data_IF_500752643921
#
_entry.id   IF_500752643921
#
_cell.length_a   1.000
_cell.length_b   1.000
_cell.length_c   1.000
_cell.angle_alpha   90.00
_cell.angle_beta   90.00
_cell.angle_gamma   90.00
#
_symmetry.space_group_name_H-M   'P 1'
#
loop_
_entity.id
_entity.type
_entity.pdbx_description
1 polymer ?
#
# COMPACT_ATOMS: atom_id res chain seq x y z
N UNK A 1 11.25 8.06 17.20
CA UNK A 1 11.86 7.04 15.99
C UNK A 1 13.01 7.28 15.45
N UNK A 2 13.56 5.77 15.60
CA UNK A 2 14.88 5.74 15.31
C UNK A 2 15.09 6.32 13.82
N UNK A 3 16.86 7.23 14.43
CA UNK A 3 17.20 7.31 13.22
C UNK A 3 17.64 6.43 11.45
N UNK A 4 17.05 6.30 10.83
CA UNK A 4 18.26 5.69 9.13
C UNK A 4 19.65 6.00 9.29
N UNK A 5 20.28 4.80 9.34
CA UNK A 5 22.00 5.09 9.24
C UNK A 5 22.11 5.86 8.06
N UNK A 6 23.15 6.88 8.20
CA UNK A 6 23.48 7.48 6.34
C UNK A 6 23.67 6.84 5.58
N UNK A 7 24.41 5.16 6.03
CA UNK A 7 24.94 4.55 4.92
C UNK A 7 23.64 3.92 4.36
N UNK A 8 23.03 3.41 4.86
CA UNK A 8 21.52 3.22 4.05
C UNK A 8 21.06 4.01 3.58
N UNK A 9 21.35 5.70 3.73
CA UNK A 9 20.28 6.38 2.15
C UNK A 9 21.68 6.67 1.15
N UNK A 10 23.11 6.63 1.87
CA UNK A 10 23.61 6.32 0.20
C UNK A 10 23.82 5.51 -0.50
N UNK A 11 23.69 4.05 0.07
CA UNK A 11 23.07 2.92 -0.46
C UNK A 11 21.46 3.06 -1.41
N UNK A 12 20.45 3.62 -1.02
CA UNK A 12 19.21 3.97 -1.64
C UNK A 12 19.73 4.52 -2.81
N UNK A 13 20.32 5.79 -2.41
CA UNK A 13 20.74 6.69 -3.94
C UNK A 13 21.42 6.22 -4.62
N UNK A 14 22.46 5.08 -4.48
CA UNK A 14 23.67 4.17 -5.42
C UNK A 14 22.32 3.67 -5.96
N UNK A 15 21.49 2.85 -5.64
CA UNK A 15 21.09 2.16 -5.77
C UNK A 15 19.60 2.33 -6.72
N UNK A 16 19.23 3.19 -6.56
CA UNK A 16 17.88 4.07 -7.09
C UNK A 16 18.18 5.07 -8.00
N UNK A 17 18.07 4.28 -9.78
CA UNK A 17 17.66 5.64 -10.62
C UNK A 17 16.73 6.35 -10.45
N UNK A 18 16.96 7.48 -10.18
CA UNK A 18 16.38 8.68 -10.47
C UNK A 18 15.83 8.99 -11.39
N UNK A 19 15.77 8.54 -12.50
CA UNK A 19 15.24 8.61 -14.14
C UNK A 19 14.20 7.75 -14.28
N UNK A 20 13.94 6.64 -13.85
CA UNK A 20 13.11 5.56 -13.44
C UNK A 20 12.09 6.06 -12.70
N UNK A 21 12.14 6.60 -11.57
CA UNK A 21 11.60 7.19 -10.97
C UNK A 21 10.80 8.39 -10.70
N UNK A 22 11.53 9.25 -11.51
CA UNK A 22 10.55 10.41 -12.20
C UNK A 22 9.53 9.53 -13.52
N UNK A 23 10.52 9.00 -14.64
CA UNK A 23 9.60 8.80 -15.59
C UNK A 23 8.18 8.02 -15.55
N UNK A 24 8.36 7.28 -13.94
CA UNK A 24 7.02 7.03 -13.92
C UNK A 24 5.85 7.76 -13.74
N UNK A 25 6.27 9.16 -13.23
CA UNK A 25 5.49 10.01 -13.54
C UNK A 25 5.22 11.21 -14.37
N UNK A 26 6.38 11.10 -14.91
CA UNK A 26 6.39 12.23 -16.37
C UNK A 26 6.91 11.27 -17.60
N UNK A 27 6.37 11.78 -18.65
CA UNK A 27 7.32 11.45 -19.88
C UNK A 27 8.83 12.01 -20.15
N UNK A 28 9.52 11.40 -19.67
CA UNK A 28 10.94 11.95 -19.96
C UNK A 28 11.58 12.03 -21.25
N UNK A 29 11.83 12.98 -22.37
CA UNK A 29 13.13 13.05 -23.18
C UNK A 29 14.76 13.47 -23.11
N UNK A 30 15.34 12.55 -23.43
CA UNK A 30 16.81 12.69 -23.24
C UNK A 30 17.05 13.99 -24.03
N UNK A 31 17.98 14.46 -23.68
CA UNK A 31 18.38 16.22 -24.69
C UNK A 31 19.89 16.15 -24.08
N UNK A 32 20.73 16.03 -25.20
CA UNK A 32 22.17 16.06 -24.22
C UNK A 32 22.69 14.67 -23.26
N UNK A 33 23.23 15.71 -22.09
CA UNK A 33 23.28 14.90 -20.82
C UNK A 33 22.40 15.07 -19.77
N UNK A 34 21.03 15.63 -20.24
CA UNK A 34 19.78 15.94 -19.31
C UNK A 34 18.23 15.40 -19.79
N UNK A 35 17.67 14.96 -18.97
CA UNK A 35 15.99 15.11 -19.41
C UNK A 35 15.18 15.92 -19.25
N UNK A 36 14.24 16.05 -20.05
CA UNK A 36 13.58 17.18 -20.11
C UNK A 36 12.06 16.47 -20.42
N UNK A 37 10.96 17.16 -19.23
CA UNK A 37 9.33 16.30 -19.77
C UNK A 37 8.65 17.53 -19.31
N UNK A 38 7.41 17.43 -19.21
CA UNK A 38 6.29 18.42 -18.21
C UNK A 38 6.54 17.57 -16.81
N UNK A 39 6.07 19.08 -16.09
CA UNK A 39 6.66 18.97 -14.92
C UNK A 39 5.07 18.34 -13.95
N UNK A 40 5.26 16.86 -13.22
CA UNK A 40 4.82 16.24 -12.30
C UNK A 40 4.07 17.07 -10.94
N UNK A 41 4.78 18.52 -10.77
CA UNK A 41 4.27 19.08 -9.80
C UNK A 41 3.13 20.36 -9.92
N UNK A 42 3.37 20.61 -10.79
CA UNK A 42 2.25 21.37 -11.80
C UNK A 42 1.41 21.40 -13.31
N UNK A 43 0.44 21.97 -13.83
CA UNK A 43 -0.07 21.32 -14.96
C UNK A 43 0.79 22.42 -15.85
N UNK A 44 1.22 21.98 -16.68
CA UNK A 44 1.87 22.86 -17.73
C UNK A 44 1.00 21.84 -19.25
N UNK A 45 1.68 22.58 -20.31
CA UNK A 45 1.35 22.28 -21.98
C UNK A 45 2.43 21.78 -22.33
N UNK A 46 3.84 23.16 -22.29
CA UNK A 46 5.32 22.68 -22.61
C UNK A 46 6.03 22.70 -21.96
N UNK A 47 7.27 21.36 -22.16
CA UNK A 47 8.53 20.86 -21.14
C UNK A 47 9.24 22.15 -20.39
N UNK A 48 9.07 21.90 -19.07
CA UNK A 48 9.74 22.85 -18.04
C UNK A 48 10.81 22.18 -17.21
N UNK A 49 10.39 20.61 -16.91
CA UNK A 49 11.25 19.80 -15.84
C UNK A 49 12.41 19.70 -16.58
N UNK A 50 13.64 19.69 -16.01
CA UNK A 50 14.82 19.51 -16.30
C UNK A 50 15.37 19.03 -15.40
N UNK A 51 15.61 17.47 -15.25
CA UNK A 51 16.30 16.20 -14.71
C UNK A 51 17.89 15.95 -15.48
N UNK A 52 19.04 16.22 -14.27
CA UNK A 52 20.33 16.18 -14.60
C UNK A 52 20.43 14.40 -13.76
N UNK A 53 20.81 13.52 -14.39
CA UNK A 53 20.97 12.08 -13.79
C UNK A 53 22.58 12.02 -13.12
N UNK A 54 23.36 12.90 -13.63
CA UNK A 54 24.70 12.97 -13.44
C UNK A 54 25.04 13.68 -11.88
N UNK A 55 24.23 14.51 -11.17
CA UNK A 55 24.07 14.95 -10.20
C UNK A 55 22.95 14.56 -9.27
N UNK A 56 22.08 13.62 -9.82
CA UNK A 56 20.79 13.37 -9.38
C UNK A 56 19.55 14.17 -8.79
N UNK A 57 20.00 15.33 -9.84
CA UNK A 57 19.09 16.50 -9.03
C UNK A 57 18.16 16.86 -10.31
N UNK A 58 16.94 17.33 -10.65
CA UNK A 58 16.22 17.86 -10.61
C UNK A 58 15.60 19.59 -10.67
N UNK A 59 15.27 20.03 -11.61
CA UNK A 59 14.45 21.46 -11.34
C UNK A 59 13.52 21.95 -12.80
N UNK A 60 12.55 22.32 -12.27
CA UNK A 60 11.34 22.84 -12.99
C UNK A 60 11.37 24.51 -13.32
N UNK A 61 11.55 24.56 -14.15
CA UNK A 61 11.37 26.57 -14.82
C UNK A 61 10.57 26.99 -14.67
N UNK A 62 9.13 26.45 -14.83
CA UNK A 62 8.02 26.84 -14.52
C UNK A 62 7.19 26.68 -13.52
N UNK A 63 7.38 26.05 -11.94
CA UNK A 63 7.13 26.19 -10.70
C UNK A 63 8.42 25.68 -9.70
N UNK A 64 9.71 26.88 -10.44
CA UNK A 64 10.68 26.64 -9.03
C UNK A 64 11.26 25.26 -8.31
N UNK A 65 10.55 24.13 -8.51
CA UNK A 65 10.54 23.18 -7.76
C UNK A 65 12.13 22.78 -8.17
N UNK A 66 12.02 21.85 -6.96
CA UNK A 66 14.11 21.33 -7.31
C UNK A 66 14.40 20.53 -6.46
N UNK A 67 15.17 19.72 -6.05
CA UNK A 67 15.71 18.54 -5.34
C UNK A 67 16.29 17.42 -6.05
N UNK A 68 16.44 16.56 -5.21
CA UNK A 68 16.93 15.13 -5.34
C UNK A 68 16.09 14.05 -5.34
N UNK A 69 16.36 12.96 -5.63
CA UNK A 69 15.85 11.69 -5.67
C UNK A 69 14.54 11.76 -4.48
N UNK A 70 15.33 11.80 -3.12
CA UNK A 70 14.48 11.95 -2.02
C UNK A 70 13.33 12.87 -2.08
N UNK A 71 14.01 14.13 -2.04
CA UNK A 71 13.01 14.91 -2.05
C UNK A 71 11.75 15.24 -3.38
N UNK A 72 12.15 14.86 -4.18
CA UNK A 72 10.92 13.92 -5.36
C UNK A 72 10.08 13.33 -5.21
N UNK A 73 10.50 12.04 -4.56
CA UNK A 73 9.49 11.27 -3.63
C UNK A 73 8.78 11.95 -2.83
N UNK A 74 9.44 12.42 -1.66
CA UNK A 74 8.94 13.07 -0.87
C UNK A 74 7.46 14.08 -1.01
N UNK A 75 7.79 14.84 -2.16
CA UNK A 75 6.38 15.40 -2.47
C UNK A 75 5.35 15.19 -3.84
N UNK A 76 6.36 13.88 -4.48
CA UNK A 76 5.06 13.24 -5.43
C UNK A 76 4.40 12.27 -4.48
N UNK A 77 4.90 11.78 -3.44
CA UNK A 77 4.10 10.28 -2.28
C UNK A 77 3.80 10.98 -1.66
N UNK A 78 3.77 12.35 -0.89
CA UNK A 78 3.36 13.12 0.37
C UNK A 78 3.94 12.27 1.54
N UNK A 79 5.45 11.80 1.29
CA UNK A 79 5.71 11.53 2.63
C UNK A 79 6.75 12.05 3.57
N UNK A 80 6.90 12.18 4.51
CA UNK A 80 7.88 12.68 5.35
C UNK A 80 9.41 11.88 4.60
N UNK A 81 10.98 12.45 5.37
CA UNK A 81 12.05 12.00 4.75
C UNK A 81 11.85 10.82 4.95
N UNK A 82 11.78 9.76 6.39
CA UNK A 82 11.51 8.32 6.70
C UNK A 82 10.87 7.93 6.13
N UNK A 83 9.62 7.79 5.59
CA UNK A 83 8.68 7.35 4.12
C UNK A 83 9.18 7.42 3.08
N UNK A 84 9.70 8.22 2.35
CA UNK A 84 10.50 8.36 1.19
C UNK A 84 11.76 7.29 1.16
N UNK A 85 12.75 7.71 1.90
CA UNK A 85 13.25 6.35 1.85
C UNK A 85 13.01 4.90 2.09
N UNK A 86 12.10 4.60 3.09
CA UNK A 86 11.80 3.50 2.63
C UNK A 86 10.94 3.00 1.82
N UNK A 87 10.04 3.72 1.36
CA UNK A 87 9.82 3.51 0.03
C UNK A 87 10.46 3.37 -0.94
N UNK A 88 11.81 3.95 -1.30
CA UNK A 88 12.63 3.56 -1.92
C UNK A 88 13.31 2.29 -1.88
N UNK A 89 13.56 1.86 -0.57
CA UNK A 89 14.07 0.97 -0.04
C UNK A 89 13.21 -0.23 -0.55
N UNK A 90 11.99 -0.36 -0.37
CA UNK A 90 10.90 -1.43 -1.09
C UNK A 90 10.90 -1.30 -2.15
N UNK A 91 11.14 -0.08 -2.94
CA UNK A 91 10.98 -0.05 -4.49
C UNK A 91 12.28 -1.14 -5.26
N UNK A 92 13.08 -0.77 -4.64
CA UNK A 92 14.94 -0.96 -5.17
C UNK A 92 15.27 -2.35 -4.58
N UNK A 93 14.78 -2.62 -3.16
CA UNK A 93 15.02 -3.92 -2.99
C UNK A 93 16.43 -3.78 -1.90
N UNK A 94 16.55 -2.60 -1.20
CA UNK A 94 17.57 -2.24 -0.50
C UNK A 94 17.00 -2.33 1.20
N UNK A 95 17.87 -2.84 1.84
CA UNK A 95 17.83 -3.35 3.56
C UNK A 95 17.57 -2.02 3.78
N UNK A 96 17.03 -1.36 4.86
CA UNK A 96 17.33 -0.25 5.55
C UNK A 96 17.73 -0.50 7.01
N UNK A 97 19.12 -0.04 7.48
CA UNK A 97 19.65 0.12 8.34
C UNK A 97 19.35 1.14 9.59
N UNK A 98 18.82 1.10 10.47
CA UNK A 98 18.46 2.14 11.61
C UNK A 98 20.01 2.82 12.57
N UNK A 99 20.03 3.38 13.00
CA UNK A 99 20.99 4.02 14.32
C UNK A 99 20.79 2.81 15.60
N UNK A 100 21.77 2.62 16.12
CA UNK A 100 21.17 1.75 17.45
C UNK A 100 20.09 2.61 18.17
N UNK A 101 19.15 1.18 18.41
CA UNK A 101 17.58 1.73 18.90
C UNK A 101 18.06 1.14 20.01
N UNK A 102 17.05 1.16 21.43
CA UNK A 102 17.46 -0.04 22.24
C UNK A 102 17.05 -1.41 21.61
N UNK A 103 17.47 -2.16 22.06
CA UNK A 103 17.14 -3.90 21.59
C UNK A 103 15.64 -3.99 21.51
N UNK A 104 14.94 -3.65 22.65
CA UNK A 104 13.18 -3.48 22.56
C UNK A 104 12.77 -3.06 21.29
N UNK A 105 13.53 -1.47 21.12
CA UNK A 105 12.59 -1.10 19.59
C UNK A 105 12.65 -1.65 18.45
N UNK A 106 14.35 -2.65 18.31
CA UNK A 106 15.07 -3.56 17.74
C UNK A 106 13.75 -5.03 17.17
N UNK A 107 13.24 -4.89 18.30
CA UNK A 107 12.48 -5.94 18.19
C UNK A 107 10.86 -5.69 17.98
N UNK A 108 10.47 -4.53 18.45
CA UNK A 108 8.99 -4.02 18.00
C UNK A 108 9.11 -3.92 16.68
N UNK A 109 10.04 -3.57 15.97
CA UNK A 109 10.26 -2.79 14.55
C UNK A 109 10.09 -4.33 13.84
N UNK A 110 11.05 -5.63 13.92
CA UNK A 110 11.20 -6.33 13.55
C UNK A 110 9.55 -7.92 13.44
N UNK A 111 8.51 -7.58 14.32
CA UNK A 111 7.39 -7.95 15.06
C UNK A 111 6.67 -7.10 14.35
N UNK A 112 6.68 -5.92 13.71
CA UNK A 112 6.18 -5.28 13.35
C UNK A 112 6.03 -5.44 11.98
N UNK A 113 7.16 -5.84 11.09
CA UNK A 113 7.58 -6.21 9.68
C UNK A 113 7.02 -6.99 9.59
N UNK A 114 7.33 -8.18 10.29
CA UNK A 114 7.22 -9.71 10.06
C UNK A 114 5.64 -9.80 10.10
N UNK A 115 4.96 -8.96 11.38
CA UNK A 115 2.99 -9.03 10.90
C UNK A 115 2.49 -8.15 9.52
N UNK A 116 3.09 -7.12 8.89
CA UNK A 116 3.11 -6.49 8.14
C UNK A 116 3.20 -7.29 6.53
N UNK A 117 4.19 -8.29 6.59
CA UNK A 117 4.34 -9.52 5.94
C UNK A 117 3.50 -10.48 5.89
N UNK A 118 2.94 -10.81 6.98
CA UNK A 118 1.74 -11.72 7.09
C UNK A 118 0.52 -11.64 6.53
N UNK A 119 0.39 -9.91 6.67
CA UNK A 119 -0.74 -9.66 5.87
C UNK A 119 -1.24 -9.20 4.82
N UNK A 120 0.16 -8.86 4.07
CA UNK A 120 0.61 -9.05 2.09
C UNK A 120 0.56 -10.50 2.41
N UNK A 121 0.49 -11.82 2.41
CA UNK A 121 0.65 -12.80 1.80
C UNK A 121 -0.97 -13.38 2.31
N UNK A 122 -1.09 -13.30 3.48
CA UNK A 122 -2.90 -13.24 3.50
C UNK A 122 -4.07 -12.29 2.31
N UNK A 123 -3.39 -10.87 1.80
CA UNK A 123 -4.23 -10.48 1.14
C UNK A 123 -3.61 -11.43 -0.58
N UNK A 124 -2.65 -11.74 -0.56
CA UNK A 124 -2.63 -12.73 -1.65
C UNK A 124 -3.35 -13.73 -2.23
N UNK A 125 -3.25 -14.48 -0.55
CA UNK A 125 -4.22 -15.50 -0.73
C UNK A 125 -5.96 -15.23 -1.24
N UNK A 126 -6.09 -13.98 -0.22
CA UNK A 126 -7.39 -13.39 -0.50
C UNK A 126 -7.86 -13.43 -1.80
N UNK A 127 -7.05 -12.52 -2.43
CA UNK A 127 -7.20 -11.81 -4.04
C UNK A 127 -7.37 -13.94 -4.74
N UNK A 128 -6.48 -14.51 -4.62
CA UNK A 128 -6.58 -15.79 -5.80
C UNK A 128 -7.36 -16.45 -5.32
N UNK A 129 -8.21 -16.25 -3.85
CA UNK A 129 -9.30 -17.10 -3.55
C UNK A 129 -10.48 -16.20 -4.40
N UNK A 130 -10.46 -15.08 -4.50
CA UNK A 130 -11.37 -14.82 -5.13
C UNK A 130 -11.64 -14.76 -6.51
N UNK A 131 -10.43 -14.96 -7.47
CA UNK A 131 -10.49 -14.22 -8.39
C UNK A 131 -10.23 -15.87 -9.43
N UNK A 132 -9.17 -17.04 -8.75
CA UNK A 132 -8.95 -18.20 -9.33
C UNK A 132 -9.71 -19.20 -8.71
N UNK A 133 -10.51 -19.24 -7.40
CA UNK A 133 -11.13 -19.97 -7.11
C UNK A 133 -12.62 -20.38 -7.60
N UNK A 134 -13.11 -21.22 -8.01
CA UNK A 134 -14.44 -22.07 -8.13
C UNK A 134 -15.75 -21.04 -6.98
N UNK A 135 -15.19 -21.39 -5.92
CA UNK A 135 -15.49 -20.73 -4.27
C UNK A 135 -15.93 -19.26 -4.63
N UNK A 136 -14.91 -18.44 -5.11
CA UNK A 136 -14.98 -16.65 -5.65
C UNK A 136 -16.07 -16.55 -6.43
N UNK A 137 -17.00 -17.38 -6.82
CA UNK A 137 -17.91 -16.74 -7.80
C UNK A 137 -19.27 -16.35 -7.61
N UNK A 138 -20.04 -16.62 -6.92
CA UNK A 138 -21.10 -15.75 -5.95
C UNK A 138 -20.44 -13.86 -5.56
N UNK A 139 -19.00 -13.90 -4.91
CA UNK A 139 -18.86 -12.69 -4.88
C UNK A 139 -18.30 -12.00 -5.65
N UNK A 140 -17.66 -12.81 -7.09
CA UNK A 140 -17.62 -11.94 -8.41
C UNK A 140 -18.89 -11.38 -9.00
N UNK A 141 -20.29 -12.65 -8.85
CA UNK A 141 -21.27 -11.74 -9.19
C UNK A 141 -21.97 -11.06 -8.50
N UNK A 142 -21.74 -10.83 -7.11
CA UNK A 142 -21.84 -9.35 -6.22
C UNK A 142 -21.63 -8.14 -6.86
N UNK A 143 -20.37 -8.31 -7.13
CA UNK A 143 -19.37 -7.09 -7.77
C UNK A 143 -19.22 -6.83 -8.83
N UNK A 144 -19.92 -7.39 -9.67
CA UNK A 144 -20.47 -7.24 -10.90
C UNK A 144 -21.82 -6.78 -10.83
N UNK A 145 -22.73 -7.13 -9.76
CA UNK A 145 -24.38 -6.41 -9.53
C UNK A 145 -24.19 -4.92 -9.12
N UNK A 146 -22.77 -4.94 -8.30
CA UNK A 146 -22.73 -3.32 -8.00
C UNK A 146 -22.61 -2.80 -9.47
N UNK A 147 -22.02 -3.30 -10.43
CA UNK A 147 -21.43 -2.19 -11.37
C UNK A 147 -20.32 -1.94 -11.54
N UNK A 148 -19.08 -2.61 -10.45
CA UNK A 148 -17.67 -2.73 -10.09
C UNK A 148 -17.18 -2.94 -11.34
N UNK A 149 -16.03 -3.28 -11.90
CA UNK A 149 -15.22 -3.73 -13.19
C UNK A 149 -14.12 -4.74 -12.11
N UNK A 150 -13.58 -5.74 -12.82
CA UNK A 150 -12.61 -6.53 -12.07
C UNK A 150 -11.64 -5.62 -12.17
N UNK A 151 -11.24 -4.82 -13.19
CA UNK A 151 -10.24 -4.24 -13.20
C UNK A 151 -9.52 -3.13 -11.63
N UNK A 152 -11.02 -2.27 -11.62
CA UNK A 152 -10.87 -1.61 -10.01
C UNK A 152 -10.75 -2.20 -8.83
N UNK A 153 -11.26 -3.40 -9.00
CA UNK A 153 -11.66 -4.43 -7.97
C UNK A 153 -10.46 -5.26 -7.91
N UNK A 154 -9.32 -5.38 -8.67
CA UNK A 154 -8.02 -6.04 -8.82
C UNK A 154 -6.92 -4.70 -8.27
N UNK A 155 -6.98 -3.62 -8.85
CA UNK A 155 -6.39 -2.23 -8.57
C UNK A 155 -6.63 -2.46 -7.15
N UNK A 156 -7.43 -2.55 -6.14
CA UNK A 156 -8.34 -2.24 -4.79
C UNK A 156 -7.47 -3.90 -3.89
N UNK A 157 -7.08 -4.43 -5.02
CA UNK A 157 -6.73 -6.04 -4.24
C UNK A 157 -8.19 -6.33 -3.32
N UNK A 158 -9.24 -6.15 -3.84
CA UNK A 158 -9.98 -6.89 -3.14
C UNK A 158 -10.23 -8.84 -3.11
N UNK A 159 -10.03 -9.24 -1.86
CA UNK A 159 -10.04 -10.61 -2.05
C UNK A 159 -11.37 -11.47 -1.38
N UNK A 160 -11.61 -12.79 -1.32
CA UNK A 160 -12.53 -13.54 -0.73
C UNK A 160 -11.69 -14.40 0.29
N UNK A 161 -11.85 -14.38 1.55
CA UNK A 161 -11.79 -15.00 2.98
C UNK A 161 -12.87 -16.21 2.65
N UNK A 162 -11.72 -17.75 2.42
CA UNK A 162 -12.23 -18.93 2.82
C UNK A 162 -12.91 -19.57 3.89
N UNK A 163 -13.79 -20.15 4.05
CA UNK A 163 -14.24 -20.55 5.33
C UNK A 163 -13.37 -21.47 5.85
N UNK A 164 -13.42 -21.88 7.18
CA UNK A 164 -13.06 -22.52 7.99
C UNK A 164 -11.95 -22.01 8.97
N UNK A 165 -10.46 -23.10 8.62
CA UNK A 165 -8.95 -22.20 8.86
C UNK A 165 -8.44 -22.43 7.98
N UNK A 166 -8.18 -21.97 6.87
CA UNK A 166 -7.62 -22.57 5.64
C UNK A 166 -6.54 -21.46 5.41
N UNK A 167 -6.91 -20.59 5.95
CA UNK A 167 -5.68 -19.18 5.69
C UNK A 167 -4.36 -19.39 7.60
N UNK A 168 -5.29 -19.78 8.62
CA UNK A 168 -4.51 -19.90 9.58
C UNK A 168 -3.32 -21.28 9.58
N UNK A 169 -3.76 -22.42 9.12
CA UNK A 169 -3.46 -23.48 8.64
C UNK A 169 -2.28 -23.13 7.71
N UNK A 170 -2.27 -22.65 6.56
CA UNK A 170 -1.42 -21.97 5.57
C UNK A 170 -0.36 -21.26 6.35
N UNK A 171 -0.62 -20.48 6.96
CA UNK A 171 0.31 -19.54 7.76
C UNK A 171 1.22 -20.02 8.92
N UNK A 172 0.87 -21.03 9.14
CA UNK A 172 1.48 -21.92 10.59
C UNK A 172 2.10 -22.50 9.30
N UNK A 173 2.06 -23.08 8.23
CA UNK A 173 2.99 -24.11 7.47
C UNK A 173 4.20 -23.15 6.99
N UNK A 174 4.32 -22.05 6.43
CA UNK A 174 4.97 -20.75 6.31
C UNK A 174 6.03 -20.75 7.67
N UNK A 175 5.57 -20.62 8.55
CA UNK A 175 6.39 -20.59 9.69
C UNK A 175 5.81 -19.75 10.38
N UNK A 176 5.12 -19.08 10.14
CA UNK A 176 3.95 -18.09 11.15
C UNK A 176 3.64 -18.49 12.52
N UNK A 177 3.61 -17.93 13.99
CA UNK A 177 3.02 -18.58 15.27
C UNK A 177 1.23 -17.97 14.98
N UNK A 178 0.66 -18.51 15.74
CA UNK A 178 -0.53 -18.25 16.48
C UNK A 178 -0.72 -17.00 17.06
N UNK A 179 0.39 -16.23 17.54
CA UNK A 179 0.00 -15.14 18.21
C UNK A 179 0.72 -14.31 17.67
N UNK A 180 1.07 -14.07 16.41
CA UNK A 180 1.37 -13.28 15.31
C UNK A 180 0.08 -13.04 14.28
N UNK A 181 -0.94 -14.45 14.00
CA UNK A 181 -1.86 -14.55 13.19
C UNK A 181 -2.87 -13.88 13.93
N UNK A 182 -3.06 -13.25 15.73
CA UNK A 182 -3.75 -12.89 16.27
C UNK A 182 -3.55 -11.81 16.42
N UNK A 183 -2.22 -11.19 16.40
CA UNK A 183 -1.64 -9.82 16.36
C UNK A 183 -1.87 -9.18 14.93
N UNK A 184 -2.03 -9.87 14.35
CA UNK A 184 -3.10 -9.57 12.76
C UNK A 184 -4.25 -9.40 12.54
N UNK A 185 -5.01 -9.87 13.36
CA UNK A 185 -6.54 -10.17 13.24
C UNK A 185 -6.52 -10.92 12.55
N UNK A 186 -6.11 -12.08 12.13
CA UNK A 186 -6.14 -12.48 10.82
C UNK A 186 -6.94 -14.35 11.44
N UNK A 187 -6.87 -14.12 12.88
CA UNK A 187 -7.23 -15.68 13.43
C UNK A 187 -8.01 -15.64 14.74
N UNK A 188 -9.39 -15.74 14.81
CA UNK A 188 -10.62 -15.84 16.00
C UNK A 188 -10.06 -16.86 17.20
N UNK A 189 -10.91 -16.31 18.16
CA UNK A 189 -10.56 -16.90 19.55
C UNK A 189 -10.37 -18.44 19.65
N UNK A 190 -10.92 -19.08 18.98
CA UNK A 190 -10.59 -20.65 18.87
C UNK A 190 -9.85 -21.22 17.36
N UNK A 191 -8.84 -20.27 17.28
CA UNK A 191 -8.10 -20.58 16.52
C UNK A 191 -8.21 -21.16 14.86
N UNK A 192 -9.73 -20.78 14.27
CA UNK A 192 -10.06 -20.45 12.94
C UNK A 192 -9.71 -19.04 12.35
N UNK A 193 -10.08 -19.14 11.09
CA UNK A 193 -9.94 -17.68 10.49
C UNK A 193 -10.72 -17.07 11.12
N UNK A 194 -10.13 -15.59 11.17
CA UNK A 194 -11.20 -14.29 11.80
C UNK A 194 -12.17 -14.17 10.92
N UNK A 195 -11.84 -13.87 9.48
CA UNK A 195 -12.90 -13.87 8.38
C UNK A 195 -13.14 -15.03 7.65
N UNK A 196 -14.76 -15.44 7.97
CA UNK A 196 -14.85 -16.79 6.94
C UNK A 196 -15.96 -16.13 5.74
N UNK A 197 -16.08 -16.73 4.76
CA UNK A 197 -17.14 -16.38 3.61
C UNK A 197 -17.31 -14.87 3.34
N UNK A 198 -16.46 -13.89 3.19
CA UNK A 198 -16.63 -12.38 3.15
C UNK A 198 -15.94 -12.03 2.56
N UNK A 199 -16.27 -11.25 1.47
CA UNK A 199 -15.58 -10.24 0.28
C UNK A 199 -14.45 -9.36 1.62
N UNK A 200 -13.23 -9.28 0.88
CA UNK A 200 -12.57 -8.49 2.03
C UNK A 200 -11.87 -7.30 0.99
N UNK A 201 -11.62 -5.89 1.92
CA UNK A 201 -11.23 -4.71 1.27
C UNK A 201 -9.84 -4.41 1.93
N UNK A 202 -9.05 -4.92 1.57
CA UNK A 202 -7.23 -4.52 1.92
C UNK A 202 -7.41 -2.70 2.57
N UNK A 203 -6.92 -2.72 4.15
CA UNK A 203 -6.78 -1.56 4.31
C UNK A 203 -5.74 -1.19 4.20
N UNK A 204 -4.73 -0.42 3.58
CA UNK A 204 -3.64 0.01 3.52
C UNK A 204 -3.50 1.50 4.37
N UNK A 205 -2.15 1.26 4.64
CA UNK A 205 -1.60 2.90 4.96
C UNK A 205 -1.17 3.89 4.00
N UNK A 206 -0.29 4.65 4.07
CA UNK A 206 -0.18 5.74 2.82
C UNK A 206 0.97 5.39 1.99
N UNK A 207 1.53 4.47 2.39
CA UNK A 207 3.06 3.67 1.81
C UNK A 207 2.03 2.19 0.98
N UNK A 208 0.58 1.88 0.88
CA UNK A 208 0.28 0.74 0.30
C UNK A 208 0.35 -0.40 0.55
N UNK A 209 1.03 -0.19 1.91
CA UNK A 209 0.88 -1.53 2.64
C UNK A 209 -0.17 -1.83 3.93
N UNK A 210 -0.75 -3.50 3.64
CA UNK A 210 -1.65 -3.61 4.21
C UNK A 210 -1.60 -3.82 5.72
N UNK A 211 -2.41 -2.91 6.55
CA UNK A 211 -2.34 -2.86 7.76
C UNK A 211 -3.41 -3.77 8.60
N UNK A 212 -4.94 -4.21 7.89
CA UNK A 212 -5.68 -4.89 8.25
C UNK A 212 -7.08 -4.96 6.70
N UNK A 213 -7.89 -5.30 7.22
CA UNK A 213 -9.13 -5.87 6.11
C UNK A 213 -10.49 -5.06 6.59
N UNK A 214 -11.09 -4.49 6.18
CA UNK A 214 -12.91 -4.75 6.17
C UNK A 214 -13.04 -5.78 5.33
N UNK A 215 -14.48 -6.15 6.59
CA UNK A 215 -14.43 -7.45 5.86
C UNK A 215 -16.24 -7.18 5.04
N UNK A 216 -16.97 -7.44 4.37
CA UNK A 216 -18.75 -7.56 4.23
C UNK A 216 -18.90 -8.96 3.74
N UNK A 217 -20.08 -8.97 4.18
CA UNK A 217 -21.16 -10.15 4.36
C UNK A 217 -21.43 -10.47 3.35
N UNK A 218 -21.59 -11.54 2.50
CA UNK A 218 -21.87 -12.13 1.15
C UNK A 218 -23.10 -12.91 1.30
N UNK A 219 -23.33 -13.95 3.15
CA UNK A 219 -23.96 -14.80 2.73
C UNK A 219 -25.03 -13.91 4.45
N UNK A 220 -26.83 -14.87 4.14
CA UNK A 220 -27.10 -14.51 5.09
C UNK A 220 -26.74 -15.53 6.79
N UNK A 221 -26.56 -16.49 6.29
CA UNK A 221 -26.23 -17.25 7.83
C UNK A 221 -24.88 -17.10 8.30
N UNK A 222 -24.31 -16.13 8.15
CA UNK A 222 -23.10 -15.61 8.55
C UNK A 222 -22.95 -15.46 10.25
N UNK A 223 -22.19 -16.27 11.07
CA UNK A 223 -22.61 -15.80 12.21
C UNK A 223 -22.07 -14.83 12.57
N UNK A 224 -21.58 -13.90 12.66
CA UNK A 224 -21.08 -12.29 12.65
C UNK A 224 -22.61 -11.54 12.30
N UNK A 225 -23.02 -11.67 12.12
CA UNK A 225 -24.59 -10.84 11.99
C UNK A 225 -24.51 -9.46 11.19
N UNK A 226 -23.32 -9.24 11.61
CA UNK A 226 -22.88 -7.43 10.74
C UNK A 226 -22.76 -7.10 9.45
N UNK A 227 -23.63 -6.75 8.87
CA UNK A 227 -23.03 -6.43 7.21
C UNK A 227 -21.67 -6.15 7.17
N UNK A 228 -20.71 -5.48 7.95
CA UNK A 228 -19.55 -4.92 7.74
C UNK A 228 -18.63 -5.28 8.73
N UNK A 229 -17.48 -5.86 9.49
CA UNK A 229 -16.78 -5.77 10.18
C UNK A 229 -15.01 -5.43 10.13
N UNK A 230 -14.64 -5.11 10.59
CA UNK A 230 -13.02 -4.94 10.61
C UNK A 230 -11.94 -5.48 11.23
N UNK A 231 -10.70 -5.64 10.86
CA UNK A 231 -9.90 -5.85 11.70
C UNK A 231 -10.02 -5.65 12.77
N UNK A 232 -9.75 -6.50 14.10
CA UNK A 232 -9.74 -5.91 15.05
C UNK A 232 -8.58 -4.78 15.58
N UNK A 233 -8.37 -3.70 16.69
CA UNK A 233 -7.45 -3.44 16.85
C UNK A 233 -6.68 -3.78 17.32
N UNK A 234 -5.20 -3.03 16.74
CA UNK A 234 -3.77 -4.18 17.39
C UNK A 234 -2.80 -2.23 17.26
N UNK A 235 -1.64 -2.91 17.29
CA UNK A 235 -0.62 -2.19 17.51
C UNK A 235 -0.40 -1.70 15.77
N UNK A 236 -1.14 -2.85 14.43
CA UNK A 236 -0.83 -2.12 13.31
C UNK A 236 -2.28 -1.53 12.74
N UNK A 237 -3.08 -1.81 13.42
CA UNK A 237 -4.42 -1.70 12.87
C UNK A 237 -5.01 -1.10 13.71
N UNK A 238 -5.19 0.46 13.55
CA UNK A 238 -6.50 1.38 13.94
C UNK A 238 -7.67 2.17 13.24
N UNK A 239 -8.94 2.16 13.19
CA UNK A 239 -9.82 1.79 12.58
C UNK A 239 -10.21 3.53 12.12
N UNK A 240 -9.56 4.22 12.94
CA UNK A 240 -10.27 6.04 12.71
C UNK A 240 -8.40 6.60 12.25
N UNK A 241 -7.65 5.80 11.88
CA UNK A 241 -6.44 6.11 11.52
C UNK A 241 -6.51 6.08 9.72
N UNK A 242 -6.60 5.74 9.34
CA UNK A 242 -7.23 4.90 8.09
C UNK A 242 -8.31 5.70 7.35
N UNK A 243 -7.92 5.36 6.00
CA UNK A 243 -8.91 6.25 4.93
C UNK A 243 -8.34 5.34 3.75
N UNK A 244 -9.49 4.72 3.03
CA UNK A 244 -9.41 3.84 2.39
C UNK A 244 -9.06 4.33 1.04
N UNK A 245 -8.73 3.85 0.27
CA UNK A 245 -8.10 4.45 -1.09
C UNK A 245 -6.98 5.71 -0.91
N UNK A 246 -6.97 5.92 -0.28
CA UNK A 246 -5.81 7.31 0.35
C UNK A 246 -4.38 6.96 -0.49
N UNK A 247 -3.65 6.27 0.00
CA UNK A 247 -2.94 4.96 -0.62
C UNK A 247 -2.68 5.76 -2.04
N UNK A 248 -3.83 5.43 -2.84
CA UNK A 248 -4.31 5.42 -4.06
C UNK A 248 -4.25 7.33 -4.90
N UNK A 249 -5.24 7.96 -3.93
CA UNK A 249 -5.73 8.97 -3.94
C UNK A 249 -4.77 10.44 -4.30
N UNK A 250 -3.76 9.97 -2.93
CA UNK A 250 -2.74 11.35 -2.48
C UNK A 250 -2.17 12.19 -3.14
N UNK A 251 -1.49 11.04 -4.02
CA UNK A 251 -0.89 12.11 -5.62
C UNK A 251 -2.12 12.82 -6.35
N UNK A 252 -2.91 11.86 -6.99
CA UNK A 252 -4.26 13.25 -7.71
C UNK A 252 -4.92 14.29 -6.45
N UNK A 253 -5.08 13.84 -5.23
CA UNK A 253 -5.13 15.19 -4.29
C UNK A 253 -3.93 15.94 -4.17
N UNK A 254 -3.00 15.84 -3.75
CA UNK A 254 -1.81 16.87 -4.04
C UNK A 254 -1.71 17.91 -5.23
N UNK A 255 -1.96 17.39 -6.11
CA UNK A 255 -2.14 17.66 -7.63
C UNK A 255 -2.95 18.46 -8.11
N UNK A 256 -4.28 18.29 -7.62
CA UNK A 256 -5.48 19.13 -8.16
C UNK A 256 -5.75 19.70 -6.51
N UNK A 257 -5.24 19.72 -5.14
CA UNK A 257 -5.73 20.18 -4.37
C UNK A 257 -7.33 20.18 -3.87
N UNK A 258 -7.97 19.03 -4.39
CA UNK A 258 -9.06 18.61 -4.74
C UNK A 258 -9.59 17.06 -3.90
N UNK A 259 -10.12 17.14 -2.78
CA UNK A 259 -10.74 15.26 -2.47
C UNK A 259 -12.19 14.92 -2.27
N UNK A 260 -12.54 13.90 -2.44
CA UNK A 260 -13.88 13.16 -2.86
C UNK A 260 -13.87 12.50 -1.56
N UNK A 261 -14.72 13.24 -0.74
CA UNK A 261 -14.63 12.00 0.47
C UNK A 261 -16.59 11.52 0.56
N UNK A 262 -16.41 9.90 0.59
CA UNK A 262 -17.37 8.88 0.65
C UNK A 262 -17.58 7.94 1.77
N UNK A 263 -18.75 7.87 1.67
CA UNK A 263 -18.72 7.08 2.89
C UNK A 263 -18.43 5.28 2.86
N UNK A 264 -18.31 4.95 1.86
CA UNK A 264 -18.45 3.36 1.68
C UNK A 264 -17.08 3.11 0.72
N UNK A 265 -16.64 1.78 0.96
CA UNK A 265 -15.62 1.82 0.24
C UNK A 265 -15.64 1.32 -0.86
N UNK A 266 -17.09 0.85 -1.89
CA UNK A 266 -17.72 0.48 -2.71
C UNK A 266 -17.99 1.60 -3.54
N UNK A 267 -18.31 2.63 -2.85
CA UNK A 267 -18.22 4.16 -3.41
C UNK A 267 -16.77 4.79 -3.92
N UNK A 268 -15.80 4.47 -3.34
CA UNK A 268 -14.87 4.76 -3.34
C UNK A 268 -14.26 3.93 -4.92
N UNK A 269 -14.49 2.75 -4.94
CA UNK A 269 -14.16 1.90 -6.46
C UNK A 269 -14.82 2.26 -7.57
N UNK A 270 -16.25 2.55 -7.27
CA UNK A 270 -17.17 3.34 -8.48
C UNK A 270 -16.71 4.67 -8.31
N UNK A 271 -16.02 5.44 -8.08
CA UNK A 271 -15.63 6.60 -8.47
C UNK A 271 -14.42 6.58 -8.89
N UNK A 272 -13.67 5.51 -8.91
CA UNK A 272 -11.86 5.48 -9.39
C UNK A 272 -12.20 4.54 -10.72
N UNK A 273 -13.02 4.35 -11.12
CA UNK A 273 -13.50 3.45 -12.37
C UNK A 273 -14.15 4.51 -13.27
#
# INVERSE_FOLDING_TARGET
VSRIKDSSVEEIKAAANIVDVVGARTQLRKVGGRYTGRCPFHEERTPSFSLSPDKGLYYCFGCAAKGDLITFVRETEQLDFTGAIEWLADRFHVQVEYEESSGREDERRRRRERLVSLLEQATVFYERHLWESPGGGPAREYLVGRGLHEEVCREFRLGLAPGGSTLVTKALEQGFSREELASAGLAGRRGSDYFSGRLLFPLADARGRVLGFQARRLREDDPLRAKYVNSPESDLFRKGDLLYGLDRARGAIAKQERALVVEGNTDVLALRQ
#
